data_IF_400051399923
#
_entry.id   IF_400051399923
#
_cell.length_a   1.000
_cell.length_b   1.000
_cell.length_c   1.000
_cell.angle_alpha   90.00
_cell.angle_beta   90.00
_cell.angle_gamma   90.00
#
_symmetry.space_group_name_H-M   'P 1'
#
loop_
_entity.id
_entity.type
_entity.pdbx_description
1 polymer ?
#
# COMPACT_ATOMS: atom_id res chain seq x y z
N UNK A 1 -18.06 21.38 0.57
CA UNK A 1 -18.94 21.63 -0.48
C UNK A 1 -18.74 21.12 -1.56
N UNK A 2 -19.53 20.27 -2.54
CA UNK A 2 -19.20 20.02 -3.70
C UNK A 2 -19.19 20.95 -4.56
N UNK A 3 -18.05 21.40 -5.46
CA UNK A 3 -18.32 22.41 -6.81
C UNK A 3 -19.53 22.18 -7.70
N UNK A 4 -19.82 20.85 -8.09
CA UNK A 4 -20.98 20.39 -8.53
C UNK A 4 -21.69 19.46 -8.17
N UNK A 5 -22.56 19.22 -7.05
CA UNK A 5 -22.94 17.62 -6.44
C UNK A 5 -23.61 16.65 -7.54
N UNK A 6 -24.12 17.60 -8.53
CA UNK A 6 -25.27 17.01 -9.49
C UNK A 6 -24.51 16.18 -10.76
N UNK A 7 -22.89 16.35 -10.83
CA UNK A 7 -21.99 15.45 -11.70
C UNK A 7 -21.24 14.26 -11.29
N UNK A 8 -21.59 14.15 -10.40
CA UNK A 8 -20.78 12.75 -9.75
C UNK A 8 -19.66 12.35 -9.18
N UNK A 9 -18.93 11.70 -8.66
CA UNK A 9 -16.99 11.76 -8.60
C UNK A 9 -16.38 11.76 -9.55
N UNK A 10 -16.59 11.50 -10.74
CA UNK A 10 -15.79 11.50 -11.88
C UNK A 10 -15.51 13.42 -12.29
N UNK A 11 -16.17 13.94 -11.92
CA UNK A 11 -16.32 15.66 -12.28
C UNK A 11 -15.63 15.96 -10.57
N UNK A 12 -14.82 15.35 -9.88
CA UNK A 12 -14.41 16.05 -8.52
C UNK A 12 -12.90 16.50 -8.77
N UNK A 13 -12.74 17.68 -8.82
CA UNK A 13 -11.81 18.74 -9.07
C UNK A 13 -10.64 18.22 -7.66
N UNK A 14 -8.96 18.56 -8.04
CA UNK A 14 -8.20 18.37 -7.11
C UNK A 14 -8.34 18.76 -5.46
N UNK A 15 -9.04 20.36 -5.09
CA UNK A 15 -9.38 20.77 -4.29
C UNK A 15 -10.71 19.80 -3.53
N UNK A 16 -11.65 19.51 -4.48
CA UNK A 16 -13.00 18.71 -3.95
C UNK A 16 -12.04 17.63 -3.25
N UNK A 17 -10.99 17.17 -3.76
CA UNK A 17 -10.92 15.87 -3.14
C UNK A 17 -9.76 15.95 -2.07
N UNK A 18 -8.69 16.62 -2.14
CA UNK A 18 -8.22 17.51 -0.70
C UNK A 18 -9.44 18.11 0.64
N UNK A 19 -10.62 18.69 -0.04
CA UNK A 19 -11.44 19.34 0.84
C UNK A 19 -12.19 17.46 1.80
N UNK A 20 -12.45 16.83 0.61
CA UNK A 20 -12.71 15.73 1.34
C UNK A 20 -12.03 14.96 2.34
N UNK A 21 -10.74 14.70 1.62
CA UNK A 21 -9.81 13.77 2.42
C UNK A 21 -9.59 14.77 3.84
N UNK A 22 -9.50 15.76 4.02
CA UNK A 22 -9.08 16.71 4.77
C UNK A 22 -10.65 16.57 6.06
N UNK A 23 -12.03 16.77 5.30
CA UNK A 23 -13.19 16.62 6.45
C UNK A 23 -13.44 15.05 6.85
N UNK A 24 -12.99 14.45 6.01
CA UNK A 24 -12.78 12.56 6.55
C UNK A 24 -11.94 12.20 7.75
N UNK A 25 -10.97 13.41 8.00
CA UNK A 25 -9.50 13.04 8.86
C UNK A 25 -8.81 11.95 8.39
N UNK A 26 -8.99 12.11 6.82
CA UNK A 26 -7.82 11.12 6.04
C UNK A 26 -6.56 11.33 6.03
N UNK A 27 -5.56 10.46 6.64
CA UNK A 27 -4.43 10.25 6.66
C UNK A 27 -3.52 8.71 6.41
N UNK A 28 -2.44 8.42 5.48
CA UNK A 28 -2.11 7.63 5.54
C UNK A 28 -0.24 7.89 5.88
N UNK A 29 0.32 6.84 6.49
CA UNK A 29 1.75 7.20 6.64
C UNK A 29 2.21 5.66 5.97
N UNK A 30 3.15 5.46 4.84
CA UNK A 30 3.37 4.21 4.69
C UNK A 30 4.83 4.07 4.29
N UNK A 31 5.48 3.06 4.94
CA UNK A 31 7.18 3.54 4.86
C UNK A 31 7.45 1.35 4.68
N UNK A 32 8.80 1.51 3.39
CA UNK A 32 9.40 0.43 2.76
C UNK A 32 10.91 0.64 3.32
N UNK A 33 11.50 -0.10 4.04
CA UNK A 33 12.54 0.30 4.37
C UNK A 33 13.45 -1.02 4.12
N UNK A 34 14.35 -1.38 3.77
CA UNK A 34 15.53 -2.22 3.30
C UNK A 34 16.15 -3.14 4.96
N UNK A 35 16.04 -4.06 4.92
CA UNK A 35 16.86 -4.76 6.26
C UNK A 35 18.07 -5.02 5.66
N UNK A 36 18.83 -5.13 6.98
CA UNK A 36 19.90 -5.18 6.92
C UNK A 36 20.71 -6.69 6.78
N UNK A 37 19.42 -7.38 6.50
CA UNK A 37 20.28 -8.74 5.82
C UNK A 37 20.43 -9.45 5.00
N UNK A 38 21.10 -10.25 4.63
CA UNK A 38 21.76 -10.86 3.71
C UNK A 38 20.59 -11.28 2.52
N UNK A 39 20.41 -11.91 1.49
CA UNK A 39 19.91 -12.45 0.32
C UNK A 39 19.49 -13.16 0.67
N UNK A 40 18.00 -13.41 0.99
CA UNK A 40 17.43 -14.59 1.29
C UNK A 40 17.07 -15.17 -0.05
N UNK A 41 16.86 -17.39 0.18
CA UNK A 41 16.46 -18.13 -1.07
C UNK A 41 15.10 -18.04 -0.93
N UNK A 42 14.56 -17.20 -1.70
CA UNK A 42 13.18 -18.20 -1.75
C UNK A 42 12.02 -19.03 -2.66
N UNK A 43 11.69 -19.94 -2.47
CA UNK A 43 11.22 -20.87 -3.54
C UNK A 43 9.44 -20.56 -3.93
N UNK A 44 9.35 -20.11 -4.88
CA UNK A 44 8.01 -20.27 -5.60
C UNK A 44 7.54 -21.36 -6.91
N UNK A 45 6.88 -22.16 -6.99
CA UNK A 45 6.77 -23.18 -7.63
C UNK A 45 8.11 -24.08 -7.44
N UNK A 46 8.55 -23.85 -8.72
CA UNK A 46 9.88 -24.72 -9.34
C UNK A 46 11.22 -23.76 -8.99
N UNK A 47 10.46 -22.42 -8.93
CA UNK A 47 11.82 -21.55 -9.22
C UNK A 47 12.32 -21.46 -7.76
N UNK A 48 13.11 -20.51 -8.08
CA UNK A 48 14.27 -20.62 -6.65
C UNK A 48 14.81 -18.66 -6.56
N UNK A 49 14.63 -17.66 -5.97
CA UNK A 49 14.80 -16.51 -6.17
C UNK A 49 15.36 -15.95 -4.70
N UNK A 50 16.24 -15.14 -5.54
CA UNK A 50 17.24 -14.70 -4.29
C UNK A 50 16.65 -13.17 -4.12
N UNK A 51 16.06 -12.53 -2.79
CA UNK A 51 15.75 -11.80 -2.37
C UNK A 51 16.14 -11.31 -1.58
N UNK A 52 16.41 -9.92 -1.93
CA UNK A 52 16.68 -9.06 -0.87
C UNK A 52 14.91 -8.72 0.33
N UNK A 53 14.99 -8.77 1.58
CA UNK A 53 14.26 -8.44 2.45
C UNK A 53 13.46 -6.68 2.61
N UNK A 54 12.27 -6.13 2.51
CA UNK A 54 12.29 -5.18 3.00
C UNK A 54 10.91 -4.96 4.23
N UNK A 55 10.83 -4.36 5.37
CA UNK A 55 10.24 -4.19 6.10
C UNK A 55 9.21 -3.29 5.89
N UNK A 56 8.23 -3.91 5.96
CA UNK A 56 6.61 -2.72 5.13
C UNK A 56 5.80 -2.69 6.19
N UNK A 57 5.62 -1.22 6.60
CA UNK A 57 4.81 -0.39 7.56
C UNK A 57 3.70 0.39 7.04
N UNK A 58 2.47 0.30 7.06
CA UNK A 58 1.05 1.29 7.06
C UNK A 58 0.48 1.53 8.07
N UNK A 59 -0.06 2.12 8.30
CA UNK A 59 -1.05 2.93 8.68
C UNK A 59 -1.83 3.85 8.34
N UNK A 60 -3.33 3.70 7.90
CA UNK A 60 -4.27 4.26 7.79
C UNK A 60 -5.24 5.10 8.56
N UNK A 61 -5.65 6.14 8.92
CA UNK A 61 -6.26 6.82 9.91
C UNK A 61 -7.36 7.29 9.24
N UNK A 62 -8.93 6.96 9.26
CA UNK A 62 -9.87 7.77 9.00
C UNK A 62 -10.61 8.02 9.91
N UNK A 63 -11.03 9.35 10.29
CA UNK A 63 -11.46 9.96 11.62
C UNK A 63 -12.29 11.03 11.01
N UNK A 64 -13.71 10.39 10.35
CA UNK A 64 -14.64 11.37 9.84
C UNK A 64 -15.56 12.20 11.47
N UNK A 65 -16.24 13.41 11.16
CA UNK A 65 -16.84 14.18 12.06
C UNK A 65 -18.61 13.14 12.69
N UNK A 66 -19.00 11.98 11.92
CA UNK A 66 -20.24 11.75 12.13
C UNK A 66 -19.64 10.28 11.94
N UNK A 67 -18.42 9.51 11.89
CA UNK A 67 -18.57 8.17 12.54
C UNK A 67 -17.74 7.79 12.73
N UNK A 68 -17.26 6.72 14.22
CA UNK A 68 -16.39 6.37 14.13
C UNK A 68 -14.88 6.33 13.98
N UNK A 69 -13.87 6.67 14.60
CA UNK A 69 -12.44 7.06 14.11
C UNK A 69 -11.81 5.03 13.47
N UNK A 70 -11.75 5.04 12.63
CA UNK A 70 -11.29 3.93 11.76
C UNK A 70 -9.50 3.74 11.67
N UNK A 71 -8.92 2.51 12.27
CA UNK A 71 -7.34 3.25 11.75
C UNK A 71 -7.14 1.52 11.44
N UNK A 72 -6.38 1.60 10.41
CA UNK A 72 -5.84 0.19 9.15
C UNK A 72 -4.32 0.33 9.89
N UNK A 73 -3.90 -0.77 10.33
CA UNK A 73 -2.26 -1.17 10.66
C UNK A 73 -2.13 -2.14 9.78
N UNK A 74 -1.00 -2.17 8.84
CA UNK A 74 -0.53 -3.06 8.07
C UNK A 74 0.96 -3.17 8.21
N UNK A 75 1.52 -4.48 8.82
CA UNK A 75 2.79 -4.84 8.83
C UNK A 75 3.15 -6.15 8.31
N UNK A 76 4.71 -5.77 7.48
CA UNK A 76 4.61 -7.17 7.05
C UNK A 76 6.53 -7.04 6.17
N UNK A 77 6.75 -7.87 5.68
CA UNK A 77 7.95 -8.11 4.70
C UNK A 77 7.18 -8.25 3.29
N UNK A 78 8.27 -8.00 2.64
CA UNK A 78 8.37 -7.89 1.28
C UNK A 78 9.70 -8.67 0.74
N UNK A 79 9.35 -9.42 -0.23
CA UNK A 79 10.89 -10.07 -0.82
C UNK A 79 10.69 -9.52 -1.87
N UNK A 80 11.69 -8.97 -2.25
CA UNK A 80 12.28 -8.54 -3.71
C UNK A 80 13.29 -8.66 -4.88
N UNK A 81 13.57 -9.44 -5.79
CA UNK A 81 14.48 -9.98 -6.49
C UNK A 81 14.34 -9.13 -7.82
N UNK A 82 15.50 -7.91 -8.28
CA UNK A 82 15.47 -7.27 -9.55
C UNK A 82 15.20 -7.56 -10.42
N UNK A 83 15.19 -8.89 -10.80
CA UNK A 83 15.71 -9.61 -12.34
C UNK A 83 14.25 -10.24 -12.52
N UNK A 84 12.89 -9.97 -11.31
CA UNK A 84 11.50 -10.20 -11.56
C UNK A 84 10.58 -9.33 -12.18
N UNK A 85 9.76 -9.54 -12.42
CA UNK A 85 8.40 -8.49 -12.86
C UNK A 85 8.08 -7.38 -11.82
N UNK A 86 8.11 -6.15 -11.74
CA UNK A 86 7.62 -4.90 -10.91
C UNK A 86 8.84 -5.30 -9.32
N UNK A 87 10.33 -6.49 -9.54
CA UNK A 87 10.90 -6.39 -8.72
C UNK A 87 10.52 -7.14 -7.30
N UNK A 88 9.10 -7.57 -7.66
CA UNK A 88 8.25 -8.62 -6.22
C UNK A 88 8.21 -9.81 -6.20
N UNK A 89 8.54 -10.68 -5.66
CA UNK A 89 8.50 -11.88 -5.13
C UNK A 89 7.48 -12.33 -4.57
N UNK A 90 7.56 -11.92 -3.29
CA UNK A 90 6.37 -12.16 -2.09
C UNK A 90 6.42 -11.16 -1.51
N UNK A 91 4.95 -10.78 -1.11
CA UNK A 91 5.02 -9.98 0.32
C UNK A 91 3.87 -10.72 1.04
N UNK A 92 3.76 -10.12 2.48
CA UNK A 92 3.33 -11.08 3.85
C UNK A 92 3.09 -9.62 4.46
N UNK A 93 1.70 -9.85 5.03
CA UNK A 93 1.55 -8.91 5.82
C UNK A 93 0.63 -9.00 6.81
N UNK A 94 0.48 -8.29 7.66
CA UNK A 94 -0.59 -8.81 8.75
C UNK A 94 -1.28 -7.57 8.78
N UNK A 95 -3.00 -7.41 8.54
CA UNK A 95 -3.46 -6.15 8.79
C UNK A 95 -4.71 -6.48 10.19
N UNK A 96 -4.48 -5.13 10.84
CA UNK A 96 -5.47 -5.08 11.77
C UNK A 96 -6.21 -3.90 11.14
N UNK A 97 -7.59 -3.63 11.68
CA UNK A 97 -8.49 -2.98 11.70
C UNK A 97 -8.93 -2.06 13.14
N UNK A 98 -8.76 -0.97 13.78
CA UNK A 98 -9.30 -0.83 14.90
C UNK A 98 -10.35 0.38 14.57
N UNK A 99 -11.31 0.04 15.03
CA UNK A 99 -12.77 0.76 14.86
C UNK A 99 -13.39 1.08 16.58
N UNK A 100 -13.85 2.75 16.62
CA UNK A 100 -14.15 3.18 17.72
C UNK A 100 -13.75 2.14 18.97
N UNK A 101 -12.15 2.30 19.31
CA UNK A 101 -11.58 1.90 20.26
C UNK A 101 -11.31 0.10 19.80
N UNK A 102 -11.91 -0.62 19.65
CA UNK A 102 -12.24 -1.96 19.67
C UNK A 102 -11.29 -2.34 18.13
N UNK A 103 -10.32 -3.61 18.25
CA UNK A 103 -9.95 -3.76 17.59
C UNK A 103 -10.11 -5.25 16.64
N UNK A 104 -10.75 -5.09 15.33
CA UNK A 104 -10.37 -6.78 14.76
C UNK A 104 -9.52 -7.74 14.94
N UNK A 105 -9.44 -8.83 14.43
CA UNK A 105 -9.22 -9.70 14.53
C UNK A 105 -7.81 -9.56 13.80
N UNK A 106 -6.30 -10.43 13.80
CA UNK A 106 -5.39 -9.99 12.86
C UNK A 106 -5.49 -10.19 11.38
N UNK A 107 -5.37 -10.24 10.35
CA UNK A 107 -5.93 -10.76 9.15
C UNK A 107 -4.79 -11.43 8.61
N UNK A 108 -3.48 -12.40 8.13
CA UNK A 108 -2.47 -12.36 7.48
C UNK A 108 -2.87 -12.48 6.25
N UNK A 109 -2.39 -11.76 5.21
CA UNK A 109 -2.86 -11.74 3.35
C UNK A 109 -1.16 -11.72 2.92
N UNK A 110 -1.19 -12.47 1.78
CA UNK A 110 0.02 -12.69 1.19
C UNK A 110 -0.12 -12.54 -0.44
N UNK A 111 0.97 -11.73 -1.26
CA UNK A 111 1.01 -11.51 -2.37
C UNK A 111 2.28 -12.41 -3.12
N UNK A 112 1.78 -13.21 -4.32
CA UNK A 112 3.05 -14.02 -4.73
C UNK A 112 3.65 -13.33 -6.34
N UNK A 113 4.06 -13.60 -6.60
CA UNK A 113 4.51 -13.41 -7.91
C UNK A 113 3.47 -14.13 -8.98
N UNK A 114 2.95 -13.70 -9.71
CA UNK A 114 3.09 -14.33 -10.92
C UNK A 114 3.85 -14.48 -11.70
N UNK A 115 3.76 -15.88 -12.65
CA UNK A 115 4.98 -16.08 -13.96
C UNK A 115 4.75 -14.92 -14.96
N UNK A 116 3.55 -13.97 -15.15
CA UNK A 116 3.36 -13.24 -16.17
C UNK A 116 2.87 -11.59 -15.75
N UNK A 117 3.45 -11.08 -15.87
CA UNK A 117 3.42 -9.37 -16.16
C UNK A 117 4.78 -8.58 -15.56
N UNK A 118 4.95 -8.37 -17.10
CA UNK A 118 6.18 -7.23 -17.06
C UNK A 118 5.54 -5.58 -17.63
N UNK A 119 5.24 -5.10 -16.70
CA UNK A 119 4.91 -3.36 -16.97
C UNK A 119 6.42 -2.81 -17.67
N UNK A 120 6.67 -2.32 -18.92
CA UNK A 120 7.71 -1.45 -19.46
C UNK A 120 7.55 -0.07 -19.43
N UNK A 121 6.32 0.28 -18.57
CA UNK A 121 6.14 1.57 -18.51
C UNK A 121 7.13 2.38 -17.57
N UNK A 122 7.52 3.20 -17.78
CA UNK A 122 8.45 4.07 -17.45
C UNK A 122 7.95 4.40 -15.94
N UNK A 123 8.66 4.60 -14.42
CA UNK A 123 8.21 5.36 -13.43
C UNK A 123 7.34 6.62 -13.75
N UNK A 124 6.60 7.14 -13.42
CA UNK A 124 5.81 8.48 -13.50
C UNK A 124 6.62 9.10 -13.39
N UNK A 125 6.80 10.20 -14.43
CA UNK A 125 7.99 11.32 -14.54
C UNK A 125 7.40 12.39 -13.10
N UNK A 126 6.32 12.26 -12.04
CA UNK A 126 6.09 13.01 -11.18
C UNK A 126 5.96 12.24 -9.65
N UNK A 127 6.17 12.33 -8.76
CA UNK A 127 5.27 11.73 -6.83
C UNK A 127 4.11 12.20 -7.20
N UNK A 128 3.16 11.16 -7.43
CA UNK A 128 1.87 11.12 -6.99
C UNK A 128 1.06 10.98 -6.44
N UNK A 129 2.16 11.29 -4.92
CA UNK A 129 1.26 10.76 -4.03
C UNK A 129 1.99 9.28 -3.50
N UNK A 130 3.51 8.75 -4.31
CA UNK A 130 3.46 7.47 -3.82
C UNK A 130 3.95 7.09 -2.34
N UNK A 131 3.91 7.73 -1.47
CA UNK A 131 4.13 7.91 -0.18
C UNK A 131 2.86 8.10 1.20
N UNK A 132 2.02 7.74 -0.03
CA UNK A 132 0.36 7.92 0.62
C UNK A 132 -0.50 5.95 0.51
N UNK A 133 0.16 5.61 -0.46
CA UNK A 133 -0.18 4.04 -0.53
C UNK A 133 1.02 2.98 -0.18
N UNK A 134 0.69 1.88 0.09
CA UNK A 134 1.47 0.89 0.72
C UNK A 134 1.86 0.13 -1.06
N UNK A 135 1.17 -0.15 -1.57
CA UNK A 135 0.79 -0.91 -2.99
C UNK A 135 1.66 -0.35 -4.16
N UNK A 136 1.63 1.21 -3.60
CA UNK A 136 2.42 2.18 -4.61
C UNK A 136 4.15 2.18 -4.70
N UNK A 137 4.85 2.35 -3.35
CA UNK A 137 5.98 1.60 -2.56
C UNK A 137 6.24 0.39 -3.00
N UNK A 138 5.33 -1.07 -2.65
CA UNK A 138 5.31 -2.36 -3.30
C UNK A 138 5.98 -2.33 -4.78
N UNK A 139 5.02 -1.60 -5.42
CA UNK A 139 5.29 -2.09 -7.12
C UNK A 139 6.38 -1.12 -7.77
N UNK A 140 6.61 -0.06 -7.37
CA UNK A 140 7.54 1.65 -7.54
C UNK A 140 6.32 1.90 -8.32
N UNK A 141 5.44 1.55 -8.83
CA UNK A 141 4.76 2.50 -9.77
C UNK A 141 3.25 3.26 -9.46
#
# INVERSE_FOLDING_TARGET
VFSDPVKGSWYMLPEDVASLSQTAGYSTTSSLVAEKTPKEKVKLGEETYSCYRLKMESVTIIDPPFVKKQTINMQGTVWRDESTPFGVVQVKWTEQTIKGGKANGMQEKTIYLLKYGFDKTPSPPFEHGERYSIFRLLFNR
#
